data_IF_249136396241
#
_entry.id   IF_249136396241
#
_cell.length_a   1.000
_cell.length_b   1.000
_cell.length_c   1.000
_cell.angle_alpha   90.00
_cell.angle_beta   90.00
_cell.angle_gamma   90.00
#
_symmetry.space_group_name_H-M   'P 1'
#
loop_
_entity.id
_entity.type
_entity.pdbx_description
1 polymer ?
#
# COMPACT_ATOMS: atom_id res chain seq x y z
N UNK A 1 38.40 2.64 -13.43
CA UNK A 1 37.87 2.40 -14.23
C UNK A 1 37.09 1.32 -14.30
N UNK A 2 35.98 1.05 -13.84
CA UNK A 2 34.99 -0.13 -13.88
C UNK A 2 33.55 -0.13 -14.36
N UNK A 3 32.95 -0.52 -15.12
CA UNK A 3 31.79 -0.24 -15.36
C UNK A 3 30.93 -0.88 -14.63
N UNK A 4 29.76 -0.07 -14.01
CA UNK A 4 28.53 -0.37 -12.72
C UNK A 4 27.89 -1.35 -14.87
N UNK A 5 27.33 -2.14 -14.79
CA UNK A 5 26.36 -2.64 -15.28
C UNK A 5 25.45 -3.06 -14.73
N UNK A 6 23.99 -1.80 -15.01
CA UNK A 6 22.62 -2.16 -14.77
C UNK A 6 22.25 -3.32 -14.87
N UNK A 7 21.62 -4.43 -14.05
CA UNK A 7 21.16 -5.38 -14.16
C UNK A 7 19.59 -4.57 -14.41
N UNK A 8 19.14 -4.61 -15.24
CA UNK A 8 18.13 -4.79 -14.87
C UNK A 8 17.20 -6.50 -15.03
N UNK A 9 16.77 -6.68 -13.43
CA UNK A 9 15.99 -8.16 -13.52
C UNK A 9 14.53 -7.72 -14.16
N UNK A 10 14.12 -7.95 -14.96
CA UNK A 10 13.27 -8.46 -15.41
C UNK A 10 12.68 -10.04 -14.48
N UNK A 11 12.12 -9.68 -13.51
CA UNK A 11 11.18 -10.92 -12.73
C UNK A 11 9.82 -10.66 -12.52
N UNK A 12 9.11 -11.61 -13.73
CA UNK A 12 7.54 -11.19 -14.24
C UNK A 12 7.05 -11.95 -12.58
N UNK A 13 6.03 -11.17 -11.75
CA UNK A 13 5.53 -11.25 -10.97
C UNK A 13 4.19 -11.75 -11.19
N UNK A 14 4.03 -13.05 -11.36
CA UNK A 14 2.70 -13.75 -11.58
C UNK A 14 1.73 -13.15 -10.20
N UNK A 15 0.93 -11.60 -10.06
CA UNK A 15 0.05 -11.58 -9.48
C UNK A 15 -1.35 -12.24 -10.25
N UNK A 16 -1.89 -13.80 -9.40
CA UNK A 16 -2.97 -13.86 -9.87
C UNK A 16 -4.15 -13.01 -9.38
N UNK A 17 -4.18 -11.82 -9.35
CA UNK A 17 -5.30 -10.90 -9.18
C UNK A 17 -6.95 -12.12 -10.24
N UNK A 18 -7.43 -12.35 -9.23
CA UNK A 18 -8.98 -13.42 -9.64
C UNK A 18 -9.69 -12.01 -9.42
N UNK A 19 -9.93 -11.05 -10.26
CA UNK A 19 -11.17 -9.99 -10.45
C UNK A 19 -12.43 -10.39 -10.98
N UNK A 20 -13.29 -10.53 -9.84
CA UNK A 20 -14.98 -11.11 -10.25
C UNK A 20 -15.26 -9.67 -10.61
N UNK A 21 -15.71 -9.43 -11.97
CA UNK A 21 -16.38 -8.35 -12.25
C UNK A 21 -17.95 -9.34 -12.45
N UNK A 22 -18.64 -8.34 -11.70
CA UNK A 22 -20.23 -8.79 -12.02
C UNK A 22 -20.48 -7.70 -12.72
N UNK A 23 -21.19 -8.01 -13.75
CA UNK A 23 -21.61 -7.34 -15.23
C UNK A 23 -22.92 -7.70 -14.66
N UNK A 24 -23.83 -6.39 -14.18
CA UNK A 24 -25.24 -6.81 -14.33
C UNK A 24 -25.50 -5.78 -16.05
N UNK A 25 -25.72 -7.21 -16.79
CA UNK A 25 -26.61 -6.56 -18.24
C UNK A 25 -27.71 -5.90 -17.62
N UNK A 26 -28.38 -4.52 -17.93
CA UNK A 26 -29.59 -4.09 -17.80
C UNK A 26 -30.37 -4.17 -19.39
N UNK A 27 -30.81 -4.80 -19.27
CA UNK A 27 -31.82 -5.62 -20.73
C UNK A 27 -33.29 -4.79 -20.42
N UNK A 28 -33.43 -3.71 -21.38
CA UNK A 28 -34.62 -3.21 -21.67
C UNK A 28 -36.16 -3.59 -20.48
N UNK A 29 -36.67 -2.23 -20.51
CA UNK A 29 -38.26 -1.61 -19.95
C UNK A 29 -39.24 -2.80 -20.60
N UNK A 30 -39.77 -3.74 -19.68
CA UNK A 30 -41.00 -4.44 -19.49
C UNK A 30 -41.99 -4.05 -18.25
N UNK A 31 -42.74 -3.86 -17.93
CA UNK A 31 -43.59 -3.47 -16.91
C UNK A 31 -44.52 -4.59 -16.91
N UNK A 32 -44.00 -5.60 -15.56
CA UNK A 32 -44.84 -6.79 -15.48
C UNK A 32 -45.17 -6.21 -13.91
N UNK A 33 -46.69 -6.80 -13.88
CA UNK A 33 -46.84 -6.31 -12.35
C UNK A 33 -46.75 -6.98 -10.95
N UNK A 34 -47.11 -7.11 -9.88
CA UNK A 34 -46.47 -7.57 -8.55
C UNK A 34 -46.70 -9.27 -8.37
N UNK A 35 -46.78 -10.25 -8.78
CA UNK A 35 -47.22 -11.40 -8.41
C UNK A 35 -46.83 -12.65 -8.72
N UNK A 36 -45.29 -12.78 -9.52
CA UNK A 36 -44.71 -14.02 -10.03
C UNK A 36 -43.64 -14.40 -9.01
N UNK A 37 -43.54 -15.46 -8.26
CA UNK A 37 -42.81 -16.59 -8.02
C UNK A 37 -41.14 -16.55 -8.50
N UNK A 38 -40.46 -16.16 -8.46
CA UNK A 38 -38.83 -16.46 -8.83
C UNK A 38 -38.74 -17.95 -8.87
N UNK A 39 -39.13 -18.78 -10.02
CA UNK A 39 -38.54 -19.37 -11.23
C UNK A 39 -37.36 -19.52 -11.32
N UNK A 40 -36.28 -20.22 -10.77
CA UNK A 40 -34.57 -20.38 -10.95
C UNK A 40 -34.96 -20.74 -12.48
N UNK A 41 -34.36 -19.99 -13.63
CA UNK A 41 -34.25 -20.29 -14.83
C UNK A 41 -33.17 -21.66 -14.87
N UNK A 42 -33.44 -22.59 -15.23
CA UNK A 42 -32.54 -24.00 -15.76
C UNK A 42 -31.22 -23.64 -16.70
N UNK A 43 -30.22 -23.08 -16.31
CA UNK A 43 -29.02 -23.52 -17.30
C UNK A 43 -29.30 -24.54 -18.26
N UNK A 44 -28.87 -23.68 -19.76
CA UNK A 44 -28.69 -24.39 -20.62
C UNK A 44 -27.57 -25.16 -20.63
N UNK A 45 -27.33 -26.22 -21.00
CA UNK A 45 -26.06 -26.98 -21.14
C UNK A 45 -25.14 -26.11 -21.83
N UNK A 46 -23.79 -25.51 -21.35
CA UNK A 46 -23.03 -25.31 -22.51
C UNK A 46 -21.64 -26.10 -22.50
N UNK A 47 -21.78 -25.81 -24.19
CA UNK A 47 -21.44 -26.75 -24.89
C UNK A 47 -19.82 -26.91 -24.29
N UNK A 48 -18.94 -28.28 -24.73
CA UNK A 48 -17.47 -28.39 -24.30
C UNK A 48 -16.54 -27.21 -24.17
N UNK A 49 -16.44 -26.36 -23.03
CA UNK A 49 -15.60 -25.19 -23.11
C UNK A 49 -14.37 -25.87 -24.18
N UNK A 50 -13.25 -24.89 -25.03
CA UNK A 50 -12.23 -25.38 -25.26
C UNK A 50 -11.64 -24.78 -24.13
N UNK A 51 -10.41 -26.05 -23.80
CA UNK A 51 -9.91 -25.59 -22.15
C UNK A 51 -8.47 -25.06 -23.18
N UNK A 52 -8.08 -23.88 -23.58
CA UNK A 52 -7.12 -22.73 -23.40
C UNK A 52 -7.13 -22.07 -21.80
N UNK A 53 -6.11 -22.39 -21.18
CA UNK A 53 -5.82 -21.61 -20.50
C UNK A 53 -5.91 -20.07 -20.45
N UNK A 54 -6.25 -18.95 -20.15
CA UNK A 54 -6.61 -18.18 -20.19
C UNK A 54 -4.73 -17.46 -20.37
N UNK A 55 -3.80 -17.11 -21.03
CA UNK A 55 -2.93 -16.71 -21.11
C UNK A 55 -2.83 -15.32 -20.32
N UNK A 56 -1.99 -15.19 -20.04
CA UNK A 56 -1.23 -13.78 -19.46
C UNK A 56 -1.77 -12.59 -20.57
N UNK A 57 -2.33 -11.27 -20.12
CA UNK A 57 -3.00 -10.19 -20.80
C UNK A 57 -3.38 -10.86 -22.18
N UNK A 58 -4.79 -11.31 -21.56
CA UNK A 58 -6.21 -11.34 -22.16
C UNK A 58 -7.47 -10.66 -21.59
N UNK A 59 -7.87 -10.71 -22.59
CA UNK A 59 -9.69 -10.50 -22.22
C UNK A 59 -10.64 -11.73 -23.20
N UNK A 60 -11.12 -12.45 -21.57
CA UNK A 60 -12.17 -13.75 -22.28
C UNK A 60 -13.70 -13.21 -21.63
N UNK A 61 -14.31 -13.65 -22.97
CA UNK A 61 -15.70 -13.05 -22.89
C UNK A 61 -16.36 -14.46 -22.45
N UNK A 62 -17.81 -14.28 -21.65
CA UNK A 62 -18.54 -15.65 -20.98
C UNK A 62 -20.36 -15.21 -21.38
N UNK A 63 -20.94 -15.95 -21.71
CA UNK A 63 -22.53 -15.82 -22.28
C UNK A 63 -22.47 -15.27 -23.83
N UNK A 64 -23.45 -14.04 -23.44
CA UNK A 64 -23.56 -13.98 -25.04
C UNK A 64 -22.64 -12.70 -25.17
N UNK A 65 -21.39 -12.44 -23.98
CA UNK A 65 -20.33 -11.05 -24.57
C UNK A 65 -19.25 -12.12 -25.84
N UNK A 66 -18.81 -11.62 -26.56
CA UNK A 66 -18.30 -11.34 -27.71
C UNK A 66 -16.81 -10.50 -27.89
N UNK A 67 -15.41 -11.35 -27.93
CA UNK A 67 -14.44 -10.82 -28.28
C UNK A 67 -14.41 -10.99 -29.14
N UNK A 68 -13.20 -9.77 -29.81
CA UNK A 68 -12.88 -10.36 -31.02
C UNK A 68 -12.14 -10.85 -31.04
N UNK A 69 -11.66 -12.08 -32.52
CA UNK A 69 -10.48 -12.82 -32.36
C UNK A 69 -9.14 -11.89 -32.14
N UNK A 70 -8.75 -12.77 -31.47
CA UNK A 70 -7.20 -11.89 -30.95
C UNK A 70 -6.87 -10.85 -30.58
N UNK A 71 -7.76 -11.09 -29.49
CA UNK A 71 -7.39 -9.89 -28.64
C UNK A 71 -6.31 -10.18 -26.97
N UNK A 72 -5.11 -10.19 -27.88
CA UNK A 72 -3.80 -10.12 -26.86
C UNK A 72 -3.34 -8.91 -26.93
N UNK A 73 -3.50 -8.44 -25.16
CA UNK A 73 -2.62 -6.85 -25.10
C UNK A 73 -1.75 -7.01 -25.37
N UNK A 74 -1.17 -6.46 -26.62
CA UNK A 74 0.27 -6.07 -26.79
C UNK A 74 0.72 -4.67 -26.38
N UNK A 75 2.35 -4.54 -26.10
CA UNK A 75 2.75 -3.70 -25.75
C UNK A 75 2.59 -2.65 -24.28
N UNK A 76 2.27 -3.93 -22.89
CA UNK A 76 2.02 -3.55 -21.86
C UNK A 76 3.29 -2.94 -20.64
N UNK A 77 3.24 -1.52 -20.58
CA UNK A 77 4.49 -1.50 -19.58
C UNK A 77 3.88 -1.74 -17.73
N UNK A 78 2.82 -1.96 -18.06
CA UNK A 78 1.82 -1.95 -16.43
C UNK A 78 0.90 -3.13 -16.65
N UNK A 79 1.02 -3.56 -15.37
CA UNK A 79 -0.55 -4.97 -15.09
C UNK A 79 -1.85 -3.79 -15.76
N UNK A 80 -2.71 -4.74 -15.98
CA UNK A 80 -3.70 -4.41 -16.09
C UNK A 80 -4.53 -4.31 -14.60
N UNK A 81 -5.55 -3.29 -14.97
CA UNK A 81 -6.12 -3.07 -12.92
C UNK A 81 -7.60 -2.73 -13.36
N UNK A 82 -8.14 -2.67 -14.36
CA UNK A 82 -9.70 -2.64 -14.86
C UNK A 82 -9.99 -2.51 -16.57
N UNK A 83 -11.67 -2.76 -16.20
CA UNK A 83 -12.10 -3.05 -17.81
C UNK A 83 -13.39 -2.47 -17.32
N UNK A 84 -13.67 -1.61 -18.85
CA UNK A 84 -15.14 -1.00 -18.65
C UNK A 84 -15.74 -1.47 -19.78
N UNK A 85 -16.97 -1.73 -20.07
CA UNK A 85 -17.94 -2.10 -21.14
C UNK A 85 -18.21 -0.59 -21.95
N UNK A 86 -18.36 -0.77 -23.72
CA UNK A 86 -19.44 0.02 -23.93
C UNK A 86 -21.08 0.17 -23.48
N UNK A 87 -21.44 1.20 -23.40
CA UNK A 87 -23.08 0.99 -23.54
C UNK A 87 -24.03 -0.28 -23.99
N UNK A 88 -23.50 -0.18 -25.37
CA UNK A 88 -24.43 -1.43 -26.28
C UNK A 88 -23.94 -2.45 -26.04
N UNK A 89 -22.68 -2.85 -25.41
CA UNK A 89 -21.95 -3.54 -25.03
C UNK A 89 -21.14 -4.41 -26.15
N UNK A 90 -20.92 -3.87 -26.97
CA UNK A 90 -20.21 -4.34 -28.35
C UNK A 90 -18.65 -4.11 -28.33
N UNK A 91 -18.11 -3.42 -27.17
CA UNK A 91 -16.70 -2.96 -26.87
C UNK A 91 -16.45 -2.78 -25.75
N UNK A 92 -15.64 -2.41 -25.28
CA UNK A 92 -14.79 -2.31 -24.38
C UNK A 92 -13.34 -1.88 -23.98
N UNK A 93 -12.93 -0.95 -22.57
CA UNK A 93 -11.44 -0.17 -22.62
C UNK A 93 -11.14 -1.03 -21.65
N UNK A 94 -9.33 -1.36 -21.53
CA UNK A 94 -9.12 -1.93 -20.53
C UNK A 94 -7.72 -1.01 -20.33
N UNK A 95 -7.70 -1.03 -18.54
CA UNK A 95 -6.56 -0.18 -18.28
C UNK A 95 -5.00 -0.78 -17.38
N UNK A 96 -4.50 -0.42 -18.16
CA UNK A 96 -3.02 -0.80 -16.71
C UNK A 96 -3.01 0.59 -15.58
N UNK A 97 -1.92 0.12 -15.08
CA UNK A 97 -1.86 0.65 -13.78
C UNK A 97 -1.12 2.13 -14.14
N UNK A 98 -0.40 2.20 -15.03
CA UNK A 98 0.29 3.45 -15.60
C UNK A 98 -0.68 4.57 -16.42
N UNK A 99 -1.73 3.94 -16.38
CA UNK A 99 -3.06 4.64 -16.73
C UNK A 99 -2.92 4.60 -18.68
N UNK A 100 -2.90 3.71 -19.15
CA UNK A 100 -2.29 3.05 -20.32
C UNK A 100 -3.96 2.46 -20.45
N UNK A 101 -4.08 3.04 -21.47
CA UNK A 101 -5.57 2.26 -22.06
C UNK A 101 -5.34 1.61 -23.60
N UNK A 102 -6.14 0.44 -23.55
CA UNK A 102 -6.43 -0.49 -24.59
C UNK A 102 -8.00 -0.89 -25.09
N UNK A 103 -8.17 -0.95 -26.22
CA UNK A 103 -9.51 -0.54 -26.60
C UNK A 103 -9.89 -2.37 -27.60
N UNK A 104 -11.03 -2.51 -26.99
CA UNK A 104 -11.25 -4.29 -27.94
C UNK A 104 -13.02 -3.56 -28.72
N UNK A 105 -13.59 -4.30 -30.02
CA UNK A 105 -14.69 -4.24 -30.43
C UNK A 105 -14.77 -2.98 -30.98
N UNK A 106 -15.93 -2.29 -30.52
CA UNK A 106 -16.69 -0.62 -30.92
C UNK A 106 -15.74 0.50 -30.38
N UNK A 107 -14.89 0.25 -29.23
CA UNK A 107 -14.96 1.17 -27.72
C UNK A 107 -13.75 2.20 -28.66
N UNK A 108 -14.22 3.51 -28.71
CA UNK A 108 -13.01 4.34 -29.02
C UNK A 108 -12.24 4.81 -28.01
N UNK A 109 -10.72 5.14 -29.12
CA UNK A 109 -9.52 5.60 -27.85
C UNK A 109 -9.93 7.09 -27.85
N UNK A 110 -10.10 7.66 -26.29
CA UNK A 110 -10.89 8.77 -26.30
C UNK A 110 -8.94 9.37 -25.28
N UNK A 111 -8.32 8.93 -24.82
CA UNK A 111 -7.07 9.50 -24.40
C UNK A 111 -6.39 8.25 -23.39
N UNK A 112 -5.03 8.83 -22.79
CA UNK A 112 -4.63 7.67 -21.92
C UNK A 112 -3.69 8.72 -20.74
N UNK A 113 -3.98 8.23 -19.30
CA UNK A 113 -2.42 8.99 -18.57
C UNK A 113 -1.17 8.48 -19.02
N UNK A 114 -0.94 7.23 -19.77
CA UNK A 114 0.30 6.36 -20.03
C UNK A 114 1.45 6.79 -20.39
N UNK A 115 1.59 8.02 -20.72
CA UNK A 115 2.52 9.29 -21.33
C UNK A 115 3.06 10.35 -20.35
N UNK A 116 2.23 10.33 -19.32
CA UNK A 116 2.10 11.40 -17.95
C UNK A 116 2.42 10.65 -16.53
N UNK A 117 3.52 11.86 -15.82
CA UNK A 117 3.73 11.37 -14.34
C UNK A 117 2.79 11.13 -13.60
N UNK A 118 2.16 9.89 -13.22
CA UNK A 118 1.39 9.81 -11.99
C UNK A 118 1.76 9.72 -10.58
N UNK A 119 1.81 10.71 -9.82
CA UNK A 119 2.00 10.68 -7.72
C UNK A 119 1.55 9.17 -7.91
N UNK A 120 0.73 8.58 -8.11
CA UNK A 120 0.21 6.80 -7.78
C UNK A 120 -0.46 6.29 -8.98
N UNK A 121 -0.50 4.87 -9.11
CA UNK A 121 -0.69 3.89 -9.92
C UNK A 121 -2.16 4.02 -10.03
N UNK A 122 -2.81 3.62 -11.12
CA UNK A 122 -4.41 3.84 -11.68
C UNK A 122 -4.52 2.52 -11.26
N UNK A 123 -6.09 2.56 -10.67
CA UNK A 123 -6.35 1.30 -9.71
C UNK A 123 -8.02 1.04 -10.60
N UNK A 124 -8.59 2.13 -11.34
CA UNK A 124 -9.85 1.70 -11.46
C UNK A 124 -10.06 2.47 -12.66
N UNK A 125 -11.19 2.31 -13.53
CA UNK A 125 -11.47 2.99 -14.68
C UNK A 125 -13.38 3.16 -14.66
N UNK A 126 -14.08 3.91 -14.49
CA UNK A 126 -15.76 4.16 -15.40
C UNK A 126 -15.89 4.56 -16.46
N UNK A 127 -16.94 4.14 -17.31
CA UNK A 127 -17.28 4.97 -18.53
C UNK A 127 -18.26 5.67 -18.40
N UNK A 128 -18.23 6.65 -19.50
CA UNK A 128 -19.34 7.67 -18.97
C UNK A 128 -20.98 6.70 -19.37
N UNK A 129 -21.59 7.19 -19.34
CA UNK A 129 -23.31 6.70 -20.32
C UNK A 129 -23.28 6.82 -21.93
N UNK A 130 -22.89 7.85 -22.39
CA UNK A 130 -22.85 8.05 -23.74
C UNK A 130 -21.70 7.26 -24.43
N UNK A 131 -20.50 6.67 -24.08
CA UNK A 131 -19.66 5.73 -24.70
C UNK A 131 -18.52 6.77 -25.13
N UNK A 132 -18.61 7.81 -25.04
CA UNK A 132 -17.79 8.48 -25.51
C UNK A 132 -16.67 9.53 -24.79
N UNK A 133 -16.69 8.71 -23.57
CA UNK A 133 -15.51 8.92 -22.60
C UNK A 133 -15.65 7.60 -20.99
N UNK A 134 -14.50 8.43 -20.62
CA UNK A 134 -14.02 7.44 -19.23
C UNK A 134 -13.25 8.33 -18.23
N UNK A 135 -13.25 8.12 -17.08
CA UNK A 135 -12.57 8.04 -15.86
C UNK A 135 -11.92 6.94 -15.25
N UNK A 136 -10.47 7.93 -15.37
CA UNK A 136 -9.59 6.57 -14.59
C UNK A 136 -9.60 7.29 -13.44
N UNK A 137 -8.94 6.52 -12.13
CA UNK A 137 -8.80 6.93 -10.64
C UNK A 137 -7.88 6.20 -10.38
N UNK A 138 -6.85 7.01 -9.61
CA UNK A 138 -5.28 6.29 -8.83
C UNK A 138 -5.58 6.22 -7.52
N UNK A 139 -4.66 5.54 -6.94
CA UNK A 139 -4.93 5.02 -5.41
C UNK A 139 -4.81 6.16 -4.67
N UNK A 140 -4.41 6.88 -4.62
CA UNK A 140 -4.45 8.46 -4.23
C UNK A 140 -5.50 9.39 -4.30
N UNK A 141 -6.33 8.61 -4.99
CA UNK A 141 -7.94 9.24 -5.18
C UNK A 141 -7.76 10.64 -6.10
N UNK A 142 -6.45 10.78 -6.76
CA UNK A 142 -6.72 11.64 -8.24
C UNK A 142 -7.69 10.84 -9.20
N UNK A 143 -8.53 11.76 -9.98
CA UNK A 143 -9.10 11.30 -11.41
C UNK A 143 -8.48 12.30 -12.49
N UNK A 144 -8.68 11.42 -13.63
CA UNK A 144 -8.23 11.64 -15.27
C UNK A 144 -9.56 11.37 -15.57
N UNK A 145 -10.22 12.36 -16.69
CA UNK A 145 -11.01 12.44 -16.93
C UNK A 145 -10.79 12.69 -18.67
N UNK A 146 -11.16 11.47 -19.96
CA UNK A 146 -11.07 11.41 -21.13
C UNK A 146 -12.06 11.51 -21.73
N UNK A 147 -12.03 12.24 -23.45
CA UNK A 147 -13.23 12.27 -23.75
C UNK A 147 -14.51 13.07 -23.11
N UNK A 148 -15.41 12.62 -22.90
CA UNK A 148 -16.56 13.32 -23.17
C UNK A 148 -16.98 13.52 -21.40
N UNK A 149 -16.03 13.03 -20.87
CA UNK A 149 -16.08 12.14 -19.28
C UNK A 149 -15.99 13.82 -18.56
N UNK A 150 -17.13 14.39 -17.41
CA UNK A 150 -16.56 16.02 -16.77
C UNK A 150 -16.21 15.12 -15.61
N UNK A 151 -14.93 16.50 -15.01
CA UNK A 151 -13.91 16.01 -13.90
C UNK A 151 -15.16 16.91 -12.96
N UNK A 152 -15.52 16.53 -11.82
CA UNK A 152 -16.45 16.44 -11.19
C UNK A 152 -15.78 16.47 -9.76
N UNK A 153 -14.47 16.06 -9.64
CA UNK A 153 -13.17 16.72 -8.24
C UNK A 153 -12.47 15.60 -8.25
N UNK A 154 -11.95 15.16 -7.33
CA UNK A 154 -10.38 14.56 -7.06
C UNK A 154 -10.09 14.28 -5.31
N UNK A 155 -9.74 13.33 -4.99
CA UNK A 155 -9.28 13.54 -3.83
C UNK A 155 -7.33 13.54 -3.68
N UNK A 156 -6.73 13.53 -5.03
CA UNK A 156 -5.55 13.56 -5.71
C UNK A 156 -4.90 14.74 -4.63
N UNK A 157 -3.76 14.37 -4.07
CA UNK A 157 -2.89 15.63 -3.69
C UNK A 157 -3.45 15.72 -1.93
N UNK A 158 -4.66 15.13 -1.48
CA UNK A 158 -4.73 14.83 -0.08
C UNK A 158 -4.66 14.05 0.67
N UNK A 159 -4.10 13.44 2.03
CA UNK A 159 -4.12 12.51 2.38
C UNK A 159 -4.82 11.81 3.11
N UNK A 160 -5.00 10.39 2.48
CA UNK A 160 -6.47 9.62 3.07
C UNK A 160 -6.12 8.43 4.14
N UNK A 161 -6.84 8.37 4.24
CA UNK A 161 -6.58 7.10 5.70
C UNK A 161 -6.37 5.86 4.80
N UNK A 162 -6.66 4.97 3.79
CA UNK A 162 -6.68 4.13 3.12
C UNK A 162 -6.74 4.52 1.38
N UNK A 163 -5.95 4.01 0.81
CA UNK A 163 -5.81 4.09 -0.47
C UNK A 163 -7.18 3.88 -1.55
N UNK A 164 -7.59 4.44 -2.28
CA UNK A 164 -8.57 4.24 -3.26
C UNK A 164 -8.43 2.92 -4.04
N UNK A 165 -9.36 2.35 -4.42
CA UNK A 165 -9.66 0.77 -4.66
C UNK A 165 -10.69 0.41 -6.22
N UNK A 166 -11.32 1.77 -6.11
CA UNK A 166 -12.51 1.76 -7.10
C UNK A 166 -13.26 2.60 -7.30
N UNK A 167 -13.92 3.04 -8.29
CA UNK A 167 -14.60 3.78 -9.07
C UNK A 167 -15.67 3.25 -9.59
N UNK A 168 -16.97 4.12 -9.80
CA UNK A 168 -18.23 3.93 -10.33
C UNK A 168 -18.97 5.57 -10.45
N UNK A 169 -19.60 5.41 -11.71
CA UNK A 169 -20.04 6.87 -12.35
C UNK A 169 -21.64 6.73 -11.70
N UNK A 170 -22.22 7.56 -11.89
CA UNK A 170 -23.58 7.97 -11.84
C UNK A 170 -24.31 7.52 -13.18
N UNK A 171 -25.46 7.10 -13.24
CA UNK A 171 -26.53 6.85 -14.60
C UNK A 171 -26.47 8.02 -15.14
N UNK A 172 -26.37 9.33 -15.00
CA UNK A 172 -26.45 10.51 -15.53
C UNK A 172 -25.03 11.15 -16.46
N UNK A 173 -24.25 10.43 -15.91
CA UNK A 173 -22.65 11.12 -16.07
C UNK A 173 -21.80 11.94 -15.87
N UNK A 174 -22.84 12.76 -14.63
CA UNK A 174 -22.33 14.14 -14.08
C UNK A 174 -21.97 13.97 -12.30
N UNK A 175 -21.26 12.55 -11.83
CA UNK A 175 -20.74 12.27 -10.91
C UNK A 175 -20.28 10.77 -10.84
N UNK A 176 -19.64 10.68 -9.72
CA UNK A 176 -19.14 9.60 -9.31
C UNK A 176 -18.95 8.93 -7.97
N UNK A 177 -18.81 7.61 -7.42
CA UNK A 177 -18.05 7.19 -6.40
C UNK A 177 -16.83 7.00 -6.29
N UNK A 178 -15.73 7.16 -5.70
CA UNK A 178 -14.78 6.58 -5.22
C UNK A 178 -14.84 5.67 -3.99
N UNK A 179 -14.31 4.46 -3.75
CA UNK A 179 -13.88 3.55 -2.49
C UNK A 179 -12.68 3.59 -2.24
N UNK A 180 -12.32 3.84 -1.30
CA UNK A 180 -11.08 3.49 -0.35
C UNK A 180 -11.42 1.50 -0.04
N UNK A 181 -10.36 1.30 0.47
CA UNK A 181 -9.81 0.03 0.95
C UNK A 181 -10.77 -0.75 2.18
N UNK A 182 -10.81 0.50 3.40
CA UNK A 182 -11.83 0.68 4.30
C UNK A 182 -13.30 0.78 3.95
N UNK A 183 -13.32 0.61 2.84
CA UNK A 183 -14.82 0.92 2.18
C UNK A 183 -15.15 2.58 2.76
N UNK A 184 -14.60 3.46 3.01
CA UNK A 184 -14.85 4.96 2.51
C UNK A 184 -15.29 5.42 1.54
N UNK A 185 -16.27 6.28 1.43
CA UNK A 185 -16.62 6.60 0.22
C UNK A 185 -16.23 7.89 -0.13
N UNK A 186 -16.11 8.26 -1.07
CA UNK A 186 -15.77 9.93 -1.58
C UNK A 186 -16.90 10.26 -2.80
N UNK A 187 -17.83 11.27 -2.74
CA UNK A 187 -18.74 11.64 -3.80
C UNK A 187 -18.35 12.74 -4.46
N UNK A 188 -18.35 12.70 -5.68
CA UNK A 188 -17.94 13.94 -6.73
C UNK A 188 -19.69 13.99 -7.72
N UNK A 189 -19.81 15.47 -7.72
CA UNK A 189 -20.76 15.73 -8.96
C UNK A 189 -21.99 15.42 -8.28
N UNK A 190 -23.45 15.25 -9.18
CA UNK A 190 -24.60 14.45 -8.39
C UNK A 190 -24.34 13.30 -8.19
N UNK A 191 -23.57 12.36 -7.49
CA UNK A 191 -22.70 11.69 -7.05
C UNK A 191 -23.58 11.34 -5.34
N UNK A 192 -24.99 11.30 -4.73
CA UNK A 192 -25.14 11.28 -3.76
C UNK A 192 -24.73 10.06 -2.72
N UNK A 193 -24.39 10.94 -1.49
CA UNK A 193 -23.67 10.02 -0.52
C UNK A 193 -24.69 9.52 0.56
N UNK A 194 -24.26 8.18 0.16
CA UNK A 194 -25.46 6.64 1.09
C UNK A 194 -24.83 6.35 2.02
N UNK A 195 -23.87 6.62 2.45
CA UNK A 195 -23.10 6.02 3.81
C UNK A 195 -22.14 5.54 3.66
N UNK A 196 -21.07 4.94 4.56
CA UNK A 196 -19.61 4.57 4.08
C UNK A 196 -19.23 3.92 5.18
N UNK A 197 -18.15 2.54 5.04
CA UNK A 197 -17.68 1.71 6.59
C UNK A 197 -16.77 2.68 6.84
N UNK A 198 -16.39 3.56 5.93
CA UNK A 198 -14.69 4.15 6.55
C UNK A 198 -14.62 4.67 7.75
N UNK A 199 -13.26 4.46 8.47
CA UNK A 199 -13.25 4.29 9.96
C UNK A 199 -13.68 3.32 10.82
N UNK A 200 -15.03 2.28 10.17
CA UNK A 200 -15.54 0.92 11.09
C UNK A 200 -14.31 -0.34 10.95
N UNK A 201 -13.97 -0.65 11.66
CA UNK A 201 -13.66 -2.19 11.63
C UNK A 201 -14.57 -3.09 10.43
N UNK A 202 -14.33 -2.99 9.43
CA UNK A 202 -15.06 -4.20 8.74
C UNK A 202 -13.93 -5.69 8.57
N UNK A 203 -14.48 -6.66 8.31
CA UNK A 203 -13.87 -7.93 8.22
C UNK A 203 -13.36 -8.56 6.67
N UNK A 204 -12.82 -7.10 6.19
CA UNK A 204 -12.70 -7.16 4.76
C UNK A 204 -12.25 -5.94 4.38
N UNK A 205 -11.42 -5.95 3.17
CA UNK A 205 -10.73 -4.72 2.42
C UNK A 205 -11.62 -4.71 1.25
N UNK A 206 -12.28 -3.44 0.93
CA UNK A 206 -13.47 -3.19 -0.32
C UNK A 206 -12.13 -2.99 -1.52
N UNK A 207 -12.81 -4.05 -2.53
CA UNK A 207 -12.44 -4.72 -3.39
C UNK A 207 -12.66 -3.96 -4.71
N UNK A 208 -13.78 -3.79 -4.56
CA UNK A 208 -14.63 -2.44 -5.93
C UNK A 208 -16.22 -2.07 -5.48
N UNK A 209 -16.29 -1.57 -5.85
CA UNK A 209 -17.52 -0.65 -6.15
C UNK A 209 -18.98 -0.92 -7.17
N UNK A 210 -20.10 -0.80 -6.91
CA UNK A 210 -20.97 -0.89 -8.53
C UNK A 210 -21.91 0.43 -8.41
N UNK A 211 -22.13 1.19 -9.22
CA UNK A 211 -23.13 1.93 -9.26
C UNK A 211 -24.79 1.05 -8.86
N UNK A 212 -25.70 1.58 -8.31
CA UNK A 212 -27.20 1.19 -8.77
C UNK A 212 -28.11 2.17 -8.09
N UNK A 213 -29.09 2.33 -8.65
CA UNK A 213 -30.74 3.24 -8.84
C UNK A 213 -30.63 3.48 -7.23
N UNK A 214 -29.89 4.56 -7.01
CA UNK A 214 -30.19 5.34 -5.64
C UNK A 214 -29.50 4.44 -4.48
N UNK A 215 -27.85 4.41 -5.17
CA UNK A 215 -26.93 3.77 -4.24
C UNK A 215 -25.87 3.60 -4.67
N UNK A 216 -25.04 2.56 -4.24
CA UNK A 216 -23.71 2.13 -4.53
C UNK A 216 -23.78 0.39 -3.62
N UNK A 217 -23.58 -0.72 -4.38
CA UNK A 217 -22.50 -1.86 -3.35
C UNK A 217 -21.34 -1.76 -3.29
N UNK A 218 -20.59 -1.66 -2.05
CA UNK A 218 -19.46 -1.80 -1.86
C UNK A 218 -18.79 -3.86 -1.35
N UNK A 219 -18.16 -4.36 -2.72
CA UNK A 219 -17.66 -5.70 -2.50
C UNK A 219 -16.67 -5.73 -1.50
N UNK A 220 -16.21 -6.80 -0.43
CA UNK A 220 -15.30 -6.84 0.37
C UNK A 220 -14.69 -7.86 -0.21
N UNK A 221 -13.00 -8.38 -0.50
CA UNK A 221 -12.68 -9.17 -0.18
C UNK A 221 -12.08 -10.31 0.79
N UNK A 222 -12.21 -11.42 1.07
CA UNK A 222 -11.29 -12.44 1.92
C UNK A 222 -9.54 -12.23 1.55
N UNK A 223 -9.33 -11.45 0.96
CA UNK A 223 -7.51 -12.15 1.31
C UNK A 223 -6.74 -12.29 2.06
N UNK A 224 -5.72 -12.97 1.90
CA UNK A 224 -4.79 -13.21 3.04
C UNK A 224 -4.21 -11.63 3.68
N UNK A 225 -4.46 -11.17 3.60
CA UNK A 225 -3.76 -9.31 3.98
C UNK A 225 -4.75 -8.66 4.61
N UNK A 226 -6.18 -9.34 4.14
CA UNK A 226 -7.32 -9.05 4.92
C UNK A 226 -7.58 -9.41 6.21
N UNK A 227 -6.53 -10.84 6.18
CA UNK A 227 -6.73 -11.11 7.94
C UNK A 227 -5.88 -10.64 8.80
N UNK A 228 -4.11 -10.28 7.94
CA UNK A 228 -3.28 -10.06 9.17
C UNK A 228 -3.83 -9.21 10.16
N UNK A 229 -4.62 -8.11 9.96
CA UNK A 229 -5.18 -7.29 11.79
C UNK A 229 -5.72 -8.24 12.58
N UNK A 230 -7.00 -8.87 12.00
CA UNK A 230 -7.39 -10.06 12.95
C UNK A 230 -6.58 -11.35 13.41
N UNK A 231 -5.59 -11.26 12.48
CA UNK A 231 -4.69 -12.56 12.89
C UNK A 231 -3.64 -12.29 13.80
N UNK A 232 -2.77 -10.61 14.06
CA UNK A 232 -2.67 -10.23 14.85
C UNK A 232 -3.29 -9.44 16.22
N UNK A 233 -4.68 -9.46 16.36
CA UNK A 233 -5.24 -9.26 16.88
C UNK A 233 -5.42 -10.61 17.99
N UNK A 234 -5.92 -11.57 17.02
CA UNK A 234 -5.99 -13.41 17.86
C UNK A 234 -4.47 -13.29 18.64
N UNK A 235 -3.56 -13.35 18.00
CA UNK A 235 -2.13 -13.76 18.10
C UNK A 235 -2.10 -12.63 19.42
N UNK A 236 -1.89 -11.61 19.41
CA UNK A 236 -1.54 -10.30 20.64
C UNK A 236 -2.28 -10.59 21.94
N UNK A 237 -3.75 -10.96 22.13
CA UNK A 237 -4.60 -11.99 22.78
C UNK A 237 -4.11 -12.64 24.02
N UNK A 238 -2.93 -13.47 23.44
CA UNK A 238 -2.46 -14.75 23.98
C UNK A 238 -1.09 -13.93 24.63
N UNK A 239 -0.59 -12.39 24.49
CA UNK A 239 0.58 -12.14 25.16
C UNK A 239 0.31 -10.89 26.39
N UNK A 240 1.12 -10.64 27.06
CA UNK A 240 0.55 -10.38 28.51
C UNK A 240 1.29 -8.47 27.92
N UNK A 241 1.50 -8.25 26.68
CA UNK A 241 2.41 -6.82 26.58
C UNK A 241 1.13 -5.56 25.41
N UNK A 242 1.36 -4.01 25.56
CA UNK A 242 0.74 -3.50 24.62
C UNK A 242 1.78 -3.88 23.72
N UNK A 243 0.86 -3.81 22.56
CA UNK A 243 1.40 -3.85 21.13
C UNK A 243 0.35 -3.04 20.24
N UNK A 244 1.49 -2.45 19.27
CA UNK A 244 0.47 -1.34 18.10
C UNK A 244 1.53 -1.65 16.85
N UNK A 245 1.18 -1.95 15.91
CA UNK A 245 1.61 -2.58 14.44
C UNK A 245 0.88 -1.58 13.50
N UNK A 246 2.00 -1.28 12.47
CA UNK A 246 1.40 -1.07 11.21
C UNK A 246 2.51 -1.31 10.00
N UNK A 247 1.82 -1.50 9.08
CA UNK A 247 3.01 -2.82 7.74
C UNK A 247 2.06 -1.48 6.69
N UNK A 248 3.15 -1.65 5.97
CA UNK A 248 2.56 -1.20 4.71
C UNK A 248 3.15 -1.78 3.54
N UNK A 249 1.97 -2.75 2.63
CA UNK A 249 2.64 -3.04 1.36
C UNK A 249 2.50 -2.15 0.10
N UNK A 250 3.91 -2.01 -0.21
CA UNK A 250 4.51 -0.90 -1.18
C UNK A 250 4.13 -1.42 -2.93
N UNK A 251 3.93 -2.87 -2.78
CA UNK A 251 3.00 -3.22 -4.30
C UNK A 251 1.77 -2.38 -4.30
N UNK A 252 0.87 -2.07 -3.47
CA UNK A 252 -0.29 -1.49 -3.40
C UNK A 252 -0.94 -0.06 -3.08
N UNK A 253 0.73 -0.35 -2.17
CA UNK A 253 0.29 1.32 -1.20
C UNK A 253 -0.96 0.82 -0.08
N UNK A 254 -1.30 -0.54 0.42
CA UNK A 254 -1.99 -0.60 1.67
C UNK A 254 -1.50 -0.57 2.83
N UNK A 255 -2.18 0.02 3.60
CA UNK A 255 -1.77 0.12 5.68
C UNK A 255 -2.72 -0.37 6.05
N UNK A 256 -1.77 -1.51 6.98
CA UNK A 256 -2.50 -2.85 7.67
C UNK A 256 -2.38 -1.85 9.11
N UNK A 257 -3.40 -1.19 10.03
CA UNK A 257 -3.21 -1.06 11.37
C UNK A 257 -3.66 -2.11 12.80
N UNK A 258 -2.60 -2.03 13.54
CA UNK A 258 -3.31 -2.90 15.18
C UNK A 258 -3.22 -1.31 15.68
N UNK A 259 -4.04 -1.09 16.24
CA UNK A 259 -4.06 -0.02 17.81
C UNK A 259 -3.22 1.07 17.30
N UNK A 260 -3.61 2.44 15.88
CA UNK A 260 -2.86 3.04 15.35
C UNK A 260 -2.78 4.06 16.64
N UNK A 261 -3.17 4.71 17.44
CA UNK A 261 -3.14 5.72 18.38
C UNK A 261 -2.65 5.00 19.54
N UNK A 262 -1.64 3.85 19.64
CA UNK A 262 -0.92 3.82 20.40
C UNK A 262 0.19 4.46 20.94
N UNK A 263 0.95 4.94 21.79
CA UNK A 263 1.93 5.91 21.55
C UNK A 263 3.00 4.79 22.26
N UNK A 264 4.20 4.78 22.03
CA UNK A 264 5.16 4.06 22.23
C UNK A 264 6.31 4.94 22.58
N UNK A 265 7.38 4.57 23.12
CA UNK A 265 8.98 5.29 23.52
C UNK A 265 9.58 4.12 22.09
N UNK A 266 10.38 5.16 21.42
CA UNK A 266 11.34 4.41 20.02
C UNK A 266 12.34 3.59 20.14
N UNK A 267 13.22 3.72 21.90
CA UNK A 267 14.14 2.62 22.08
C UNK A 267 15.15 3.05 21.07
N UNK A 268 15.94 1.99 20.84
CA UNK A 268 17.09 2.10 19.43
C UNK A 268 16.09 2.15 18.17
N UNK A 269 15.42 2.16 17.61
CA UNK A 269 14.67 2.67 16.34
C UNK A 269 14.52 3.90 16.00
N UNK A 270 15.09 4.84 17.24
CA UNK A 270 15.38 6.28 16.94
C UNK A 270 16.90 6.42 16.12
N UNK A 271 17.68 5.75 16.13
CA UNK A 271 18.86 5.58 16.02
C UNK A 271 19.07 5.71 14.22
N UNK A 272 18.05 5.51 13.37
CA UNK A 272 17.51 5.60 12.12
C UNK A 272 17.31 7.24 11.68
N UNK A 273 16.49 7.94 12.67
CA UNK A 273 16.09 9.28 12.53
C UNK A 273 17.49 9.77 12.96
N UNK A 274 18.54 9.58 13.78
CA UNK A 274 19.44 10.27 14.12
C UNK A 274 21.01 10.24 13.23
N UNK A 275 20.63 9.25 12.37
CA UNK A 275 21.68 9.02 10.99
C UNK A 275 20.76 10.12 9.94
N UNK A 276 19.40 10.05 9.48
CA UNK A 276 18.61 10.56 8.60
C UNK A 276 19.17 11.86 8.60
N UNK A 277 19.20 12.37 10.10
CA UNK A 277 19.27 13.75 10.57
C UNK A 277 20.65 13.99 10.04
N UNK A 278 21.58 13.25 10.51
CA UNK A 278 23.31 13.84 10.04
C UNK A 278 23.48 13.82 8.74
N UNK A 279 23.06 12.94 7.94
CA UNK A 279 22.95 12.95 6.60
C UNK A 279 21.97 13.98 5.84
N UNK A 280 20.92 14.52 6.34
CA UNK A 280 20.34 15.78 5.81
C UNK A 280 21.26 17.00 5.97
N UNK A 281 21.85 17.43 7.69
CA UNK A 281 22.40 17.96 7.75
C UNK A 281 24.12 17.98 6.73
N UNK A 282 24.46 16.71 6.32
CA UNK A 282 25.88 16.77 5.41
C UNK A 282 25.73 17.06 3.77
N UNK A 283 24.05 16.62 3.19
CA UNK A 283 23.38 17.08 2.56
C UNK A 283 23.46 18.78 1.96
N UNK A 284 23.31 19.08 2.94
CA UNK A 284 22.95 20.64 3.05
C UNK A 284 24.09 21.41 3.23
N UNK A 285 25.17 21.12 3.50
CA UNK A 285 26.35 21.60 3.85
C UNK A 285 27.18 20.86 1.92
N UNK A 286 26.59 20.25 1.48
CA UNK A 286 27.15 20.12 0.13
C UNK A 286 28.77 19.02 0.73
N UNK A 287 28.39 18.01 1.64
CA UNK A 287 29.81 17.12 1.88
C UNK A 287 29.19 15.69 2.54
N UNK A 288 30.25 14.96 2.33
CA UNK A 288 29.79 13.55 3.09
C UNK A 288 30.26 14.12 4.43
N UNK A 289 29.79 12.51 5.47
CA UNK A 289 30.11 12.32 6.91
C UNK A 289 31.68 12.55 6.45
N UNK A 290 31.84 13.03 7.23
CA UNK A 290 33.37 12.78 8.01
C UNK A 290 33.60 11.63 8.40
N UNK A 291 35.42 10.83 8.52
CA UNK A 291 35.48 9.67 9.10
C UNK A 291 35.36 9.65 10.29
N UNK A 292 34.86 10.46 11.52
CA UNK A 292 34.73 10.34 12.64
C UNK A 292 32.99 9.78 12.85
N UNK A 293 32.48 10.60 11.54
CA UNK A 293 31.15 10.52 11.52
C UNK A 293 30.54 9.21 11.22
N UNK A 294 30.91 8.63 10.20
CA UNK A 294 31.13 7.18 9.85
C UNK A 294 31.38 6.43 10.83
N UNK A 295 32.62 6.20 11.53
CA UNK A 295 32.86 5.27 12.60
C UNK A 295 31.45 5.46 13.92
N UNK A 296 31.11 6.40 13.92
CA UNK A 296 29.77 6.02 14.72
C UNK A 296 28.66 5.73 14.41
N UNK A 297 28.32 6.62 13.08
CA UNK A 297 27.58 5.94 12.41
C UNK A 297 26.96 3.85 12.01
N UNK A 298 28.00 3.67 11.84
CA UNK A 298 28.26 2.06 11.95
C UNK A 298 27.72 1.54 12.97
N UNK A 299 28.73 1.12 13.88
CA UNK A 299 28.15 0.55 15.15
C UNK A 299 27.26 1.06 15.46
N UNK A 300 26.46 2.67 15.43
CA UNK A 300 25.42 2.63 16.36
C UNK A 300 24.11 1.85 15.64
N UNK A 301 24.09 1.93 14.18
CA UNK A 301 23.02 0.83 13.33
C UNK A 301 22.96 -0.42 13.42
N UNK A 302 24.38 -0.98 13.34
CA UNK A 302 24.36 -2.26 13.04
C UNK A 302 24.74 -3.12 13.99
N UNK A 303 25.87 -2.73 15.31
CA UNK A 303 25.40 -3.15 17.08
C UNK A 303 24.16 -2.40 17.67
N UNK A 304 23.56 -1.36 16.86
CA UNK A 304 22.85 -0.97 18.05
C UNK A 304 23.64 0.20 18.93
N UNK A 305 25.03 0.76 18.86
CA UNK A 305 25.94 0.92 19.77
C UNK A 305 25.05 1.79 20.75
N UNK A 306 24.76 2.39 21.84
CA UNK A 306 24.58 3.59 22.40
C UNK A 306 25.04 4.93 22.33
N UNK A 307 26.53 4.12 22.88
CA UNK A 307 28.04 5.36 23.41
C UNK A 307 27.49 6.72 22.02
N UNK A 308 27.69 5.57 20.39
CA UNK A 308 27.49 6.70 19.41
C UNK A 308 26.50 7.33 19.36
N UNK A 309 25.06 6.89 19.56
CA UNK A 309 23.70 7.48 19.67
C UNK A 309 23.72 8.58 20.18
N UNK A 310 24.29 8.55 21.60
CA UNK A 310 24.76 9.42 22.64
C UNK A 310 25.27 10.74 22.21
N UNK A 311 26.54 10.12 21.30
CA UNK A 311 27.77 11.20 21.05
C UNK A 311 26.67 12.14 19.64
N UNK A 312 26.14 11.41 19.02
CA UNK A 312 25.19 12.24 17.69
C UNK A 312 24.25 12.94 18.26
N UNK A 313 23.14 12.19 18.82
CA UNK A 313 21.99 12.99 19.49
C UNK A 313 22.84 14.31 20.63
N UNK A 314 23.66 14.07 21.09
CA UNK A 314 24.23 15.70 21.70
C UNK A 314 24.67 16.53 20.91
N UNK A 315 25.02 16.30 19.94
CA UNK A 315 25.94 16.77 18.71
C UNK A 315 24.88 17.60 17.74
N UNK A 316 23.96 16.75 17.56
CA UNK A 316 22.58 17.44 16.55
C UNK A 316 21.69 18.00 17.16
N UNK A 317 21.17 17.47 18.11
CA UNK A 317 20.28 18.15 19.75
C UNK A 317 19.23 17.60 19.42
N UNK A 318 18.04 17.22 20.03
CA UNK A 318 16.41 17.09 19.82
C UNK A 318 15.99 17.64 19.07
N UNK A 319 16.08 18.61 18.71
CA UNK A 319 15.11 20.01 17.71
C UNK A 319 15.74 19.68 16.18
N UNK A 320 17.11 19.35 15.54
CA UNK A 320 16.74 18.78 14.47
C UNK A 320 16.50 17.82 14.21
N UNK A 321 16.63 16.83 14.69
CA UNK A 321 15.96 15.23 14.78
C UNK A 321 14.70 15.56 14.36
N UNK A 322 13.61 16.13 15.57
CA UNK A 322 12.16 16.66 15.41
C UNK A 322 12.05 17.59 14.04
N UNK A 323 13.01 18.14 13.65
CA UNK A 323 12.88 19.08 12.32
C UNK A 323 12.28 17.70 11.28
N UNK A 324 13.74 16.79 11.04
CA UNK A 324 13.64 15.80 9.95
C UNK A 324 12.33 14.65 10.12
N UNK A 325 12.18 14.12 11.23
CA UNK A 325 11.07 13.15 11.69
C UNK A 325 9.59 13.68 11.27
N UNK A 326 9.61 15.32 11.48
CA UNK A 326 8.66 16.11 10.84
C UNK A 326 8.32 16.20 9.09
N UNK A 327 9.46 16.23 8.18
CA UNK A 327 9.49 16.60 7.00
C UNK A 327 9.20 15.03 7.00
N UNK A 328 9.85 13.50 7.26
CA UNK A 328 9.54 13.33 6.90
C UNK A 328 8.13 12.54 7.01
N UNK A 329 7.01 12.80 7.60
CA UNK A 329 5.68 12.99 8.06
C UNK A 329 5.17 12.68 9.11
N UNK A 330 6.07 12.39 10.50
CA UNK A 330 5.71 12.19 11.41
C UNK A 330 5.30 13.06 12.44
N UNK A 331 4.09 12.86 12.37
CA UNK A 331 3.20 13.94 13.28
C UNK A 331 2.63 13.78 14.22
N UNK A 332 2.93 12.18 15.07
CA UNK A 332 2.92 12.26 16.21
C UNK A 332 4.08 12.06 17.05
N UNK A 333 5.16 12.10 16.73
CA UNK A 333 6.46 11.78 17.10
C UNK A 333 6.95 13.20 17.86
N UNK A 334 7.06 12.72 19.23
CA UNK A 334 7.53 14.27 20.10
C UNK A 334 9.18 13.50 20.67
N UNK A 335 10.11 14.41 20.38
CA UNK A 335 11.27 14.17 20.53
C UNK A 335 11.72 14.34 22.26
N UNK A 336 12.62 13.41 22.90
CA UNK A 336 12.82 13.35 24.46
C UNK A 336 13.07 15.01 24.68
N UNK A 337 12.49 15.40 26.12
CA UNK A 337 13.08 16.55 26.44
C UNK A 337 14.18 16.62 27.77
N UNK A 338 14.20 15.13 27.88
CA UNK A 338 15.24 14.46 29.61
C UNK A 338 16.31 14.36 29.17
N UNK A 339 16.79 14.58 27.87
CA UNK A 339 18.22 13.86 27.11
C UNK A 339 18.38 12.95 27.25
N UNK A 340 17.21 11.73 27.14
CA UNK A 340 17.46 10.24 26.69
C UNK A 340 16.86 10.20 25.20
N UNK A 341 17.62 10.18 24.37
CA UNK A 341 17.21 9.67 23.18
C UNK A 341 15.87 8.90 22.84
N UNK A 342 16.18 7.96 23.45
CA UNK A 342 15.43 6.38 23.85
C UNK A 342 13.46 6.99 24.54
N UNK A 343 13.59 7.69 24.92
CA UNK A 343 12.07 8.26 25.50
C UNK A 343 11.44 8.66 24.48
N UNK A 344 11.62 9.35 23.08
CA UNK A 344 11.70 10.07 22.40
C UNK A 344 9.67 9.15 22.05
N UNK A 345 8.98 9.66 22.03
CA UNK A 345 7.72 8.92 21.41
C UNK A 345 7.00 9.18 20.30
N UNK A 346 6.30 7.87 19.92
CA UNK A 346 5.96 7.82 18.67
C UNK A 346 4.98 6.93 18.29
N UNK A 347 4.50 6.91 17.37
CA UNK A 347 2.98 5.28 17.10
C UNK A 347 4.03 4.29 15.61
N UNK A 348 3.34 3.59 15.54
CA UNK A 348 3.94 2.83 14.73
C UNK A 348 3.83 2.99 13.13
N UNK A 349 2.55 3.70 12.96
CA UNK A 349 2.55 4.80 11.36
C UNK A 349 3.59 5.65 11.26
N UNK A 350 4.18 6.47 12.39
CA UNK A 350 5.23 7.83 12.53
C UNK A 350 6.52 6.70 11.86
N UNK A 351 6.70 5.70 12.87
CA UNK A 351 8.17 4.94 12.69
C UNK A 351 8.04 4.01 10.91
N UNK A 352 6.64 3.67 10.10
CA UNK A 352 6.68 3.54 8.98
C UNK A 352 6.95 4.70 7.98
N UNK A 353 6.25 5.86 8.47
CA UNK A 353 6.60 7.36 7.70
C UNK A 353 8.51 7.55 7.66
N UNK A 354 9.29 7.16 8.86
CA UNK A 354 10.72 7.46 8.46
C UNK A 354 11.42 5.87 7.57
N UNK A 355 11.09 5.12 7.68
CA UNK A 355 11.36 3.64 6.74
C UNK A 355 11.01 3.74 5.27
N UNK A 356 9.57 4.41 4.65
CA UNK A 356 9.51 4.91 3.68
C UNK A 356 11.04 5.94 3.19
N UNK A 357 11.09 7.42 4.12
CA UNK A 357 11.33 7.80 3.81
C UNK A 357 13.33 7.39 3.23
N UNK A 358 13.29 6.56 3.62
CA UNK A 358 14.87 5.37 3.29
C UNK A 358 14.52 5.27 2.55
N UNK A 359 13.60 4.15 2.34
CA UNK A 359 13.12 3.33 0.99
C UNK A 359 12.72 4.00 -0.24
N UNK A 360 11.80 4.79 -0.28
CA UNK A 360 11.36 5.51 -1.31
C UNK A 360 11.74 6.59 -1.68
N UNK A 361 12.06 7.34 -3.08
CA UNK A 361 12.55 8.53 -3.35
C UNK A 361 12.03 9.85 -2.74
N UNK A 362 12.61 10.88 -2.14
CA UNK A 362 12.28 12.18 -1.86
C UNK A 362 12.77 13.13 -1.49
N UNK A 363 12.43 14.22 -1.24
CA UNK A 363 13.24 16.03 -1.17
C UNK A 363 14.16 15.42 0.11
N UNK A 364 14.02 14.58 1.18
CA UNK A 364 14.51 14.54 2.21
C UNK A 364 15.66 14.02 2.58
N UNK A 365 15.78 13.04 1.72
CA UNK A 365 17.37 12.20 1.77
C UNK A 365 17.59 11.78 -0.03
N UNK A 366 18.68 12.19 -0.59
CA UNK A 366 19.41 11.79 -1.66
C UNK A 366 19.34 10.41 -1.42
N UNK A 367 19.44 9.96 -2.84
CA UNK A 367 19.46 8.47 -3.23
C UNK A 367 20.40 7.93 -2.71
N UNK A 368 21.92 8.59 -2.36
CA UNK A 368 23.59 8.26 -1.82
C UNK A 368 22.99 8.01 0.07
N UNK A 369 22.45 8.93 0.70
CA UNK A 369 22.13 8.56 1.68
C UNK A 369 21.13 7.98 2.00
N UNK A 370 19.85 7.58 1.09
CA UNK A 370 19.36 6.31 1.74
C UNK A 370 20.04 4.87 1.10
N UNK A 371 20.88 4.57 0.15
CA UNK A 371 21.56 4.16 0.21
C UNK A 371 22.57 3.60 1.31
N UNK A 372 23.09 4.52 1.75
CA UNK A 372 23.51 4.19 2.77
C UNK A 372 23.03 3.85 4.48
N UNK A 373 22.18 4.55 4.48
CA UNK A 373 20.97 3.73 5.93
C UNK A 373 20.85 2.55 5.18
N UNK A 374 20.03 2.28 4.65
CA UNK A 374 19.91 0.76 3.89
C UNK A 374 20.85 -0.33 3.84
N UNK A 375 22.10 0.47 3.68
CA UNK A 375 23.06 -0.62 3.89
C UNK A 375 23.87 -1.26 5.43
N UNK A 376 23.37 0.16 6.04
CA UNK A 376 23.87 -0.17 7.36
C UNK A 376 22.50 -1.22 7.66
N UNK A 377 21.63 -0.84 7.66
CA UNK A 377 20.06 -1.80 8.22
C UNK A 377 20.15 -3.12 7.78
N UNK A 378 21.24 -3.26 6.51
CA UNK A 378 21.10 -4.84 6.17
C UNK A 378 21.98 -5.55 6.45
N UNK A 379 23.16 -5.09 7.17
CA UNK A 379 24.45 -5.62 7.80
C UNK A 379 24.48 -5.43 9.22
N UNK A 380 22.96 -5.77 9.81
CA UNK A 380 22.77 -5.21 11.30
C UNK A 380 23.73 -7.15 11.41
N UNK A 381 24.68 -6.70 13.09
CA UNK A 381 24.96 -8.41 13.34
C UNK A 381 24.02 -9.13 13.96
N UNK A 382 24.23 -10.32 14.16
CA UNK A 382 23.28 -11.49 14.36
C UNK A 382 22.81 -11.53 15.46
N UNK A 383 23.20 -10.82 16.64
CA UNK A 383 22.21 -10.20 17.86
C UNK A 383 21.19 -10.01 18.01
N UNK A 384 21.16 -9.17 16.96
CA UNK A 384 20.00 -8.13 15.75
C UNK A 384 18.95 -8.74 15.02
N UNK A 385 19.09 -9.78 14.81
CA UNK A 385 18.63 -10.83 14.01
C UNK A 385 17.46 -11.28 13.97
N UNK A 386 16.63 -10.35 14.62
CA UNK A 386 15.01 -10.23 15.00
C UNK A 386 14.47 -9.60 14.67
N UNK A 387 13.11 -9.57 14.53
CA UNK A 387 12.06 -8.40 14.98
C UNK A 387 11.20 -8.64 13.33
N UNK A 388 11.78 -7.52 12.46
CA UNK A 388 11.48 -7.50 10.55
C UNK A 388 11.63 -8.92 10.22
N UNK A 389 12.60 -9.95 10.83
CA UNK A 389 13.12 -10.93 10.30
C UNK A 389 12.11 -11.99 10.16
N UNK A 390 11.08 -12.34 11.29
CA UNK A 390 10.33 -13.12 11.88
C UNK A 390 9.63 -13.81 10.51
N UNK A 391 9.86 -15.15 10.15
CA UNK A 391 8.90 -15.89 9.74
C UNK A 391 9.69 -15.44 7.81
N UNK A 392 10.56 -15.06 7.55
CA UNK A 392 11.35 -14.41 6.70
C UNK A 392 12.34 -15.53 6.61
N UNK A 393 11.67 -16.17 5.16
CA UNK A 393 12.43 -17.24 4.50
C UNK A 393 14.60 -16.10 4.15
N UNK A 394 15.81 -17.31 4.40
CA UNK A 394 17.00 -16.78 3.81
C UNK A 394 16.98 -16.30 2.13
N UNK A 395 17.19 -15.29 2.21
CA UNK A 395 17.50 -14.88 0.98
C UNK A 395 16.88 -13.84 0.44
N UNK A 396 15.51 -13.54 1.35
CA UNK A 396 14.95 -12.24 0.98
C UNK A 396 15.63 -11.16 1.50
N UNK A 397 15.66 -9.51 0.94
CA UNK A 397 16.00 -8.66 1.72
C UNK A 397 15.39 -8.20 2.80
N UNK A 398 16.02 -8.02 3.88
CA UNK A 398 15.60 -7.48 5.26
C UNK A 398 16.51 -6.01 5.40
N UNK A 399 16.04 -5.04 5.93
CA UNK A 399 16.56 -3.92 6.50
C UNK A 399 15.81 -3.21 7.66
N UNK A 400 16.71 -3.58 8.48
CA UNK A 400 15.95 -3.18 9.98
C UNK A 400 16.38 -2.64 11.01
N UNK A 401 16.24 -2.03 11.82
CA UNK A 401 16.16 -1.72 13.13
C UNK A 401 15.53 -1.69 14.35
N UNK A 402 16.43 -2.50 15.58
CA UNK A 402 15.40 -2.89 16.39
C UNK A 402 15.83 -1.99 17.76
N UNK A 403 15.41 -1.66 18.51
CA UNK A 403 15.07 -1.38 19.91
C UNK A 403 14.61 -1.81 21.14
N UNK A 404 15.37 -2.26 22.18
CA UNK A 404 15.11 -2.85 23.64
C UNK A 404 15.60 -1.52 24.22
N UNK A 405 14.72 -1.49 25.45
CA UNK A 405 14.80 -0.71 26.87
C UNK A 405 13.85 -1.33 28.14
N UNK A 406 14.85 -0.75 28.97
CA UNK A 406 13.17 -1.43 30.15
C UNK A 406 12.72 0.07 31.08
N UNK A 407 11.72 0.30 30.44
CA UNK A 407 10.81 1.89 30.97
C UNK A 407 9.68 1.36 31.26
N UNK A 408 8.95 1.31 32.65
CA UNK A 408 7.77 0.47 32.76
C UNK A 408 7.55 -0.95 32.39
N UNK A 409 8.45 -1.63 32.32
CA UNK A 409 8.70 -3.09 31.83
C UNK A 409 9.92 -3.09 30.39
N UNK A 410 9.85 -4.30 29.92
CA UNK A 410 10.33 -4.47 29.01
C UNK A 410 10.03 -4.20 27.26
N UNK A 411 10.42 -2.51 26.78
CA UNK A 411 10.33 -2.00 25.68
C UNK A 411 10.87 -3.30 24.72
N UNK A 412 9.89 -3.56 23.58
CA UNK A 412 10.81 -4.23 22.28
C UNK A 412 10.25 -4.19 20.95
N UNK A 413 10.76 -3.37 20.15
CA UNK A 413 10.68 -2.76 18.71
C UNK A 413 11.46 -3.07 18.04
N UNK A 414 10.53 -2.88 16.92
CA UNK A 414 11.20 -3.60 15.17
C UNK A 414 10.86 -2.34 14.36
N UNK A 415 11.66 -2.12 13.35
CA UNK A 415 11.04 -1.48 12.25
C UNK A 415 11.86 -1.62 11.11
N UNK A 416 11.24 -1.73 10.18
CA UNK A 416 11.94 -2.61 9.13
C UNK A 416 11.47 -2.05 7.59
N UNK A 417 12.04 -2.99 6.43
CA UNK A 417 11.52 -2.87 5.25
C UNK A 417 11.89 -4.40 4.54
N UNK A 418 11.28 -4.97 3.91
CA UNK A 418 11.24 -6.29 3.03
C UNK A 418 11.06 -6.60 2.24
N UNK A 419 12.31 -7.10 1.04
CA UNK A 419 11.98 -7.15 -0.23
C UNK A 419 12.41 -8.52 -0.90
N UNK A 420 11.52 -9.22 -1.46
CA UNK A 420 11.69 -10.75 -2.29
C UNK A 420 10.56 -11.26 -2.11
N UNK A 421 10.80 -12.16 -3.37
CA UNK A 421 9.75 -13.56 -2.73
C UNK A 421 8.32 -13.33 -2.83
N UNK A 422 8.49 -11.98 -4.20
CA UNK A 422 7.39 -11.06 -4.55
C UNK A 422 6.40 -10.27 -3.25
N UNK A 423 6.75 -10.11 -2.40
CA UNK A 423 6.40 -9.04 -1.53
C UNK A 423 7.69 -7.96 -1.40
N UNK A 424 7.09 -6.61 -1.11
CA UNK A 424 7.87 -5.54 -0.87
C UNK A 424 6.85 -4.41 0.52
N UNK A 425 7.26 -4.79 1.75
CA UNK A 425 6.32 -3.88 2.37
C UNK A 425 7.47 -3.52 3.25
N UNK A 426 6.88 -2.33 4.06
CA UNK A 426 7.41 -1.76 5.72
C UNK A 426 6.64 -2.13 6.59
N UNK A 427 7.26 -2.43 7.63
CA UNK A 427 7.09 -3.35 9.09
C UNK A 427 7.01 -2.25 9.76
N UNK A 428 6.63 -1.71 11.22
CA UNK A 428 7.03 -1.72 12.50
C UNK A 428 6.16 -2.07 13.54
N UNK A 429 6.36 -2.69 14.47
CA UNK A 429 6.10 -2.91 15.77
C UNK A 429 6.66 -2.28 17.17
N UNK A 430 5.80 -1.53 17.67
CA UNK A 430 6.23 -1.62 19.46
C UNK A 430 5.56 -1.87 20.10
N UNK A 431 6.17 -2.25 21.35
CA UNK A 431 5.71 -3.06 22.21
C UNK A 431 5.97 -2.84 23.63
N UNK A 432 5.62 -2.49 24.66
CA UNK A 432 5.14 -2.22 26.15
C UNK A 432 4.92 -3.53 27.10
N UNK A 433 5.40 -3.17 27.86
CA UNK A 433 5.19 -4.54 29.71
C UNK A 433 4.85 -5.71 29.08
N UNK A 434 6.37 -5.68 28.11
CA UNK A 434 6.87 -7.12 27.79
C UNK A 434 7.45 -8.06 29.32
N UNK A 435 7.22 -9.33 29.87
CA UNK A 435 7.32 -9.80 30.92
C UNK A 435 9.32 -9.66 30.89
N UNK A 436 9.61 -9.77 29.94
CA UNK A 436 11.20 -10.11 29.64
C UNK A 436 11.40 -9.87 28.06
N UNK A 437 12.68 -9.59 28.13
CA UNK A 437 13.36 -9.50 26.49
C UNK A 437 13.23 -10.36 25.52
N UNK A 438 13.08 -12.01 26.09
CA UNK A 438 12.90 -13.18 25.13
C UNK A 438 11.64 -12.67 24.97
N UNK A 439 11.04 -12.76 25.93
CA UNK A 439 9.77 -12.23 25.67
C UNK A 439 8.84 -11.74 24.43
N UNK A 440 9.17 -10.43 24.85
CA UNK A 440 8.96 -9.44 23.53
C UNK A 440 9.67 -9.68 22.26
N UNK A 441 10.67 -10.68 22.21
CA UNK A 441 11.24 -10.26 20.90
C UNK A 441 10.27 -11.52 20.72
N UNK A 442 10.19 -12.70 20.84
CA UNK A 442 8.61 -13.59 20.54
C UNK A 442 7.68 -13.28 20.08
N UNK A 443 7.13 -12.22 20.67
CA UNK A 443 5.87 -11.06 19.87
C UNK A 443 6.06 -10.60 19.18
N UNK A 444 7.24 -9.65 18.86
CA UNK A 444 7.90 -8.84 17.28
C UNK A 444 7.64 -9.80 16.15
N UNK A 445 8.21 -10.82 16.90
CA UNK A 445 8.54 -12.30 16.00
C UNK A 445 7.69 -12.58 15.06
N UNK A 446 6.65 -12.86 16.30
CA UNK A 446 5.16 -13.65 15.84
C UNK A 446 4.46 -12.83 14.97
N UNK A 447 4.29 -11.28 15.22
CA UNK A 447 3.17 -10.39 14.51
C UNK A 447 4.24 -9.80 13.01
N UNK A 448 5.39 -10.21 12.98
CA UNK A 448 6.16 -10.13 11.34
C UNK A 448 5.98 -11.03 10.53
N UNK A 449 5.82 -12.40 11.68
CA UNK A 449 5.93 -13.57 10.66
C UNK A 449 3.82 -14.16 10.21
N UNK A 450 3.47 -13.23 11.30
CA UNK A 450 1.75 -13.36 10.42
C UNK A 450 1.61 -11.97 9.32
N UNK A 451 2.37 -11.09 8.97
CA UNK A 451 2.25 -9.71 8.38
C UNK A 451 3.10 -10.72 6.89
N UNK A 452 4.28 -11.53 7.23
CA UNK A 452 4.73 -11.91 6.15
C UNK A 452 4.08 -12.88 5.32
N UNK A 453 3.36 -13.86 6.35
CA UNK A 453 2.47 -14.55 5.62
C UNK A 453 1.33 -14.20 5.28
N UNK A 454 0.87 -13.00 5.62
CA UNK A 454 -0.50 -12.32 4.84
C UNK A 454 -0.38 -11.68 3.45
N UNK A 455 0.91 -11.21 3.69
CA UNK A 455 1.58 -10.64 2.46
C UNK A 455 2.14 -11.32 0.86
N UNK A 456 1.43 -12.36 1.21
CA UNK A 456 1.65 -13.54 -0.20
C UNK A 456 0.93 -12.67 -1.35
N UNK A 457 2.16 -13.03 -2.81
CA UNK A 457 1.93 -12.93 -3.90
C UNK A 457 0.69 -13.69 -4.31
#
# INVERSE_FOLDING_TARGET
MARIRRRVRFLGVLARLVVWVLVLLVGGVGLASPGDALTAAAHAPVGPLESGTPGPDTVTAFGAATVAPGTTLHGLNAPVVGVAATPDGLGYWVVASDGGIFTGGDATFEGSAGGIHLNAPIVGMAATPSGHGYWLVASDGGVFSFGDAPFEGSEGGRPLNQPVVGMAATPSGHGYWLVASDGGIFSFGDAPFEGSDGGTPTQGVAVGLAARPGGYWIAYGSDAASRMIPDIAEYVATRADNVTVAVEDLTNGRIYQFRPGLVENTASTLKVDILATLLTQAQAAGTALSPEEQSLAVPMIEDSLDSAADTLWTQLGPGAVGAVEREAGMTATVPATDGVWGTTTTTALDRLAMIRAVVEPNELLTDASRAYILGLMEHITPSQDWGATGGVPPGVTVALKNGFAVIDGWQINTTGWVDGDGRDYLIAVLTNGNVSEPYGIGTVDGVSSIAWNALRP
#
